data_IF_197869081477
#
_entry.id   IF_197869081477
#
_cell.length_a   1.000
_cell.length_b   1.000
_cell.length_c   1.000
_cell.angle_alpha   90.00
_cell.angle_beta   90.00
_cell.angle_gamma   90.00
#
_symmetry.space_group_name_H-M   'P 1'
#
loop_
_entity.id
_entity.type
_entity.pdbx_description
1 polymer ?
#
# COMPACT_ATOMS: atom_id res chain seq x y z
N UNK A 1 13.06 -16.93 -10.30
CA UNK A 1 13.97 -15.71 -9.47
C UNK A 1 14.33 -16.97 -8.09
N UNK A 2 13.57 -17.17 -7.23
CA UNK A 2 13.80 -17.30 -6.09
C UNK A 2 14.57 -18.72 -5.60
N UNK A 3 14.72 -19.91 -6.70
CA UNK A 3 15.81 -20.93 -6.28
C UNK A 3 16.84 -20.52 -7.55
N UNK A 4 16.92 -19.34 -8.00
CA UNK A 4 18.36 -19.23 -8.79
C UNK A 4 19.58 -18.80 -8.36
N UNK A 5 19.53 -18.66 -6.79
CA UNK A 5 20.75 -18.19 -5.73
C UNK A 5 21.72 -16.80 -6.62
N UNK A 6 20.94 -16.01 -7.33
CA UNK A 6 21.58 -14.73 -7.99
C UNK A 6 20.89 -13.40 -6.97
N UNK A 7 21.80 -12.29 -7.19
CA UNK A 7 21.90 -11.28 -5.88
C UNK A 7 20.49 -10.87 -6.44
N UNK A 8 20.32 -9.67 -5.53
CA UNK A 8 18.74 -8.90 -5.33
C UNK A 8 19.03 -7.87 -6.73
N UNK A 9 20.19 -7.57 -7.02
CA UNK A 9 20.21 -6.47 -7.81
C UNK A 9 20.64 -7.18 -9.25
N UNK A 10 21.15 -7.74 -9.15
CA UNK A 10 21.37 -8.91 -10.32
C UNK A 10 19.58 -9.64 -10.81
N UNK A 11 19.01 -9.94 -9.83
CA UNK A 11 17.51 -10.56 -10.69
C UNK A 11 16.82 -9.38 -11.30
N UNK A 12 16.87 -8.14 -10.82
CA UNK A 12 16.16 -7.23 -11.67
C UNK A 12 16.29 -6.95 -13.19
N UNK A 13 17.31 -7.28 -13.80
CA UNK A 13 17.93 -7.53 -15.06
C UNK A 13 17.50 -8.51 -15.85
N UNK A 14 17.25 -9.61 -14.96
CA UNK A 14 17.07 -10.78 -15.72
C UNK A 14 15.47 -11.05 -16.70
N UNK A 15 15.34 -11.47 -17.82
CA UNK A 15 14.34 -12.02 -18.57
C UNK A 15 12.93 -12.15 -17.93
N UNK A 16 13.40 -12.85 -16.49
CA UNK A 16 11.85 -12.95 -15.79
C UNK A 16 11.65 -12.09 -15.14
N UNK A 17 12.44 -10.63 -14.68
CA UNK A 17 12.05 -9.85 -14.30
C UNK A 17 10.94 -9.10 -15.03
N UNK A 18 11.85 -8.99 -16.65
CA UNK A 18 11.02 -8.36 -17.84
C UNK A 18 9.72 -9.04 -18.05
N UNK A 19 9.87 -9.88 -18.21
CA UNK A 19 7.87 -11.04 -18.06
C UNK A 19 7.06 -10.76 -16.39
N UNK A 20 7.52 -10.42 -15.84
CA UNK A 20 6.90 -10.59 -14.73
C UNK A 20 6.13 -9.28 -15.08
N UNK A 21 7.00 -8.16 -15.70
CA UNK A 21 6.55 -6.27 -15.51
C UNK A 21 5.39 -6.67 -17.27
N UNK A 22 5.92 -7.43 -17.99
CA UNK A 22 4.84 -7.45 -19.32
C UNK A 22 3.51 -7.99 -18.90
N UNK A 23 3.91 -9.13 -18.19
CA UNK A 23 2.62 -9.66 -17.99
C UNK A 23 1.58 -8.62 -16.86
N UNK A 24 2.34 -8.05 -16.29
CA UNK A 24 1.25 -7.60 -15.06
C UNK A 24 0.98 -6.27 -16.12
N UNK A 25 1.23 -5.96 -16.77
CA UNK A 25 0.85 -4.14 -18.37
C UNK A 25 -0.25 -4.99 -19.19
N UNK A 26 -0.05 -6.26 -19.60
CA UNK A 26 -1.13 -6.64 -19.74
C UNK A 26 -2.44 -7.03 -19.41
N UNK A 27 -1.89 -7.52 -17.96
CA UNK A 27 -3.61 -7.88 -16.68
C UNK A 27 -4.15 -6.08 -16.61
N UNK A 28 -3.38 -5.25 -16.60
CA UNK A 28 -3.80 -3.58 -16.98
C UNK A 28 -4.90 -3.54 -18.42
N UNK A 29 -4.03 -3.96 -19.51
CA UNK A 29 -4.78 -3.75 -20.42
C UNK A 29 -5.83 -4.68 -20.38
N UNK A 30 -6.00 -5.61 -20.41
CA UNK A 30 -6.97 -7.03 -20.03
C UNK A 30 -8.09 -6.43 -19.17
N UNK A 31 -7.58 -5.67 -18.05
CA UNK A 31 -8.86 -5.09 -17.07
C UNK A 31 -9.90 -3.72 -17.84
N UNK A 32 -9.45 -3.56 -18.98
CA UNK A 32 -9.64 -1.76 -19.70
C UNK A 32 -8.74 -0.92 -19.54
N UNK A 33 -7.32 -1.22 -19.19
CA UNK A 33 -6.56 0.28 -20.01
C UNK A 33 -6.02 0.97 -18.55
N UNK A 34 -5.78 1.71 -18.03
CA UNK A 34 -5.11 2.30 -17.16
C UNK A 34 -6.39 3.21 -16.37
N UNK A 35 -7.72 3.14 -16.56
CA UNK A 35 -8.89 3.59 -15.99
C UNK A 35 -9.65 2.73 -15.36
N UNK A 36 -8.88 1.00 -15.70
CA UNK A 36 -9.96 -0.06 -15.08
C UNK A 36 -10.59 -0.27 -13.99
N UNK A 37 -9.86 0.75 -12.78
CA UNK A 37 -10.49 0.56 -11.40
C UNK A 37 -11.81 1.52 -11.29
N UNK A 38 -11.87 2.44 -12.35
CA UNK A 38 -12.92 3.57 -12.42
C UNK A 38 -14.33 3.16 -13.00
N UNK A 39 -13.54 2.19 -14.12
CA UNK A 39 -14.99 1.46 -14.99
C UNK A 39 -15.76 0.21 -13.83
N UNK A 40 -14.56 -0.22 -13.20
CA UNK A 40 -15.36 -1.21 -12.43
C UNK A 40 -16.35 -0.57 -10.94
N UNK A 41 -15.68 0.36 -10.60
CA UNK A 41 -16.72 0.97 -9.47
C UNK A 41 -18.21 1.83 -9.94
N UNK A 42 -18.15 2.29 -11.13
CA UNK A 42 -18.45 2.89 -11.99
C UNK A 42 -20.22 1.84 -12.46
N UNK A 43 -19.60 0.81 -12.90
CA UNK A 43 -20.50 -0.14 -13.41
C UNK A 43 -20.81 -1.14 -11.98
N UNK A 44 -20.65 -0.88 -10.90
CA UNK A 44 -20.80 -1.77 -9.58
C UNK A 44 -22.53 -0.71 -8.78
N UNK A 45 -23.17 -1.97 -8.84
CA UNK A 45 -24.67 -1.25 -8.62
C UNK A 45 -24.29 -1.17 -6.73
N UNK A 46 -25.41 -0.37 -6.01
CA UNK A 46 -25.02 0.54 -4.99
C UNK A 46 -24.97 -0.65 -3.69
N UNK A 47 -25.26 -2.37 -3.90
CA UNK A 47 -25.63 -2.86 -3.26
C UNK A 47 -24.35 -3.79 -3.37
N UNK A 48 -23.13 -4.00 -4.16
CA UNK A 48 -22.60 -4.67 -4.89
C UNK A 48 -20.97 -3.75 -4.43
N UNK A 49 -20.93 -2.17 -4.40
CA UNK A 49 -20.13 -1.35 -4.43
C UNK A 49 -18.62 -1.58 -3.67
N UNK A 50 -19.41 -1.90 -2.26
CA UNK A 50 -18.03 -2.30 -1.43
C UNK A 50 -17.37 -3.38 -1.48
N UNK A 51 -17.96 -4.67 -1.82
CA UNK A 51 -17.31 -5.86 -2.79
C UNK A 51 -16.28 -5.79 -3.64
N UNK A 52 -17.20 -4.53 -4.75
CA UNK A 52 -16.24 -3.92 -5.87
C UNK A 52 -14.77 -3.39 -5.74
N UNK A 53 -15.18 -2.36 -4.69
CA UNK A 53 -14.20 -1.43 -3.80
C UNK A 53 -12.84 -2.26 -3.22
N UNK A 54 -13.38 -3.44 -2.32
CA UNK A 54 -12.59 -4.48 -1.96
C UNK A 54 -12.06 -5.48 -3.40
N UNK A 55 -12.56 -5.62 -4.15
CA UNK A 55 -11.59 -6.16 -5.20
C UNK A 55 -10.86 -5.30 -6.08
N UNK A 56 -11.20 -3.96 -6.35
CA UNK A 56 -10.01 -3.17 -7.16
C UNK A 56 -8.90 -2.86 -6.09
N UNK A 57 -9.42 -2.53 -4.82
CA UNK A 57 -7.80 -2.48 -3.98
C UNK A 57 -6.88 -3.66 -4.20
N UNK A 58 -7.55 -5.25 -3.70
CA UNK A 58 -6.98 -6.29 -4.00
C UNK A 58 -5.98 -6.61 -5.19
N UNK A 59 -6.53 -5.95 -6.76
CA UNK A 59 -5.61 -6.44 -7.28
C UNK A 59 -4.75 -4.73 -7.53
N UNK A 60 -5.07 -3.69 -7.36
CA UNK A 60 -4.48 -2.93 -7.28
C UNK A 60 -2.74 -3.16 -6.16
N UNK A 61 -3.11 -3.66 -5.15
CA UNK A 61 -2.21 -4.49 -4.12
C UNK A 61 -0.80 -5.38 -5.25
N UNK A 62 -1.80 -5.56 -5.62
CA UNK A 62 -1.13 -6.84 -6.64
C UNK A 62 -0.53 -6.52 -7.42
N UNK A 63 -0.84 -5.39 -8.35
CA UNK A 63 -0.03 -4.87 -9.54
C UNK A 63 1.17 -3.98 -9.10
N UNK A 64 0.97 -3.12 -7.99
CA UNK A 64 1.81 -2.63 -7.05
C UNK A 64 2.89 -3.66 -6.38
N UNK A 65 2.49 -4.76 -6.40
CA UNK A 65 3.53 -5.47 -5.87
C UNK A 65 4.31 -6.13 -7.27
N UNK A 66 3.69 -6.19 -8.28
CA UNK A 66 4.60 -6.65 -9.23
C UNK A 66 5.65 -5.65 -9.87
N UNK A 67 4.56 -4.59 -10.06
CA UNK A 67 5.47 -3.45 -10.88
C UNK A 67 6.75 -2.74 -9.65
N UNK A 68 6.49 -2.77 -8.36
CA UNK A 68 7.32 -2.38 -7.38
C UNK A 68 8.36 -3.53 -7.14
N UNK A 69 8.74 -4.63 -7.38
CA UNK A 69 9.26 -5.56 -7.21
C UNK A 69 10.84 -5.24 -7.39
N UNK A 70 10.97 -4.76 -8.52
CA UNK A 70 12.50 -3.92 -8.80
C UNK A 70 13.11 -3.00 -8.11
N UNK A 71 12.18 -2.25 -7.67
CA UNK A 71 12.67 -1.04 -7.02
C UNK A 71 13.33 -1.88 -5.36
N UNK A 72 12.31 -2.83 -5.16
CA UNK A 72 12.89 -3.48 -4.00
C UNK A 72 13.56 -4.07 -3.67
N UNK A 73 14.26 -4.72 -5.03
CA UNK A 73 15.39 -5.72 -5.24
C UNK A 73 16.58 -4.85 -5.40
N UNK A 74 16.28 -3.70 -5.38
CA UNK A 74 17.41 -2.78 -5.77
C UNK A 74 17.97 -2.09 -4.10
N UNK A 75 17.37 -2.27 -3.41
CA UNK A 75 18.23 -1.96 -2.18
C UNK A 75 19.21 -3.10 -1.58
N UNK A 76 19.25 -4.05 -2.32
CA UNK A 76 20.19 -4.74 -2.14
C UNK A 76 20.24 -6.36 -0.93
N UNK A 77 20.64 -6.94 -0.59
CA UNK A 77 20.96 -7.91 0.33
C UNK A 77 20.53 -7.45 1.66
N UNK A 78 19.23 -7.50 1.80
CA UNK A 78 18.32 -6.96 3.00
C UNK A 78 17.27 -8.01 3.03
N UNK A 79 17.15 -8.54 4.41
CA UNK A 79 16.10 -9.47 4.21
C UNK A 79 15.38 -9.28 5.59
N UNK A 80 14.64 -8.14 5.36
CA UNK A 80 13.53 -7.33 6.43
C UNK A 80 12.31 -7.72 5.93
N UNK A 81 11.09 -8.20 6.41
CA UNK A 81 9.66 -8.18 5.83
C UNK A 81 9.64 -6.67 5.41
N UNK A 82 9.96 -6.04 6.34
CA UNK A 82 9.40 -4.54 5.85
C UNK A 82 9.42 -3.91 4.30
N UNK A 83 10.62 -4.40 3.88
CA UNK A 83 11.07 -4.51 2.61
C UNK A 83 9.97 -4.68 1.29
N UNK A 84 9.10 -6.23 1.78
CA UNK A 84 8.34 -6.84 1.13
C UNK A 84 7.63 -5.97 0.84
N UNK A 85 7.34 -4.86 0.97
CA UNK A 85 5.95 -3.95 1.25
C UNK A 85 6.77 -2.48 0.66
N UNK A 86 5.77 -1.41 -0.10
CA UNK A 86 6.21 -0.29 -0.19
C UNK A 86 5.85 0.51 0.50
N UNK A 87 6.59 1.62 0.82
CA UNK A 87 6.17 2.53 2.14
C UNK A 87 6.70 3.86 1.47
N UNK A 88 5.76 4.68 1.35
CA UNK A 88 5.44 5.90 0.81
C UNK A 88 5.27 6.96 1.68
N UNK A 89 5.80 8.01 1.63
CA UNK A 89 5.09 9.39 2.43
C UNK A 89 4.22 9.75 1.56
N UNK A 90 2.99 10.15 2.73
CA UNK A 90 1.68 10.66 2.25
C UNK A 90 1.30 11.60 2.58
N UNK A 91 0.31 12.12 1.96
CA UNK A 91 -0.69 13.98 3.18
C UNK A 91 -2.01 13.38 3.19
N UNK A 92 -2.20 13.40 4.14
CA UNK A 92 -3.38 13.43 5.02
C UNK A 92 -4.41 14.58 3.96
N UNK A 93 -5.52 14.06 2.74
CA UNK A 93 -6.46 14.76 2.51
C UNK A 93 -7.63 15.30 3.30
N UNK A 94 -7.97 14.46 4.02
CA UNK A 94 -9.45 14.57 4.90
C UNK A 94 -9.20 13.77 5.65
N UNK A 95 -10.28 14.12 6.83
CA UNK A 95 -10.42 12.90 7.87
C UNK A 95 -11.70 12.73 8.09
N UNK A 96 -12.18 11.97 8.53
CA UNK A 96 -13.58 11.68 8.88
C UNK A 96 -13.80 10.60 10.02
N UNK A 97 -14.91 10.45 11.07
CA UNK A 97 -14.93 9.38 11.74
C UNK A 97 -15.84 8.52 11.17
N UNK A 98 -15.26 6.63 11.74
CA UNK A 98 -15.89 6.20 10.81
C UNK A 98 -16.85 5.51 10.91
N UNK A 99 -18.24 5.31 9.86
CA UNK A 99 -19.85 5.50 9.97
C UNK A 99 -20.53 4.37 10.91
N UNK A 100 -19.24 2.96 11.07
CA UNK A 100 -19.59 1.88 11.64
C UNK A 100 -19.08 1.65 13.13
N UNK A 101 -17.90 2.27 13.52
CA UNK A 101 -17.01 2.02 14.56
C UNK A 101 -16.59 3.37 15.29
N UNK A 102 -16.62 3.02 16.30
CA UNK A 102 -16.30 4.94 17.16
C UNK A 102 -14.93 5.06 17.53
N UNK A 103 -14.43 4.17 17.22
CA UNK A 103 -12.65 4.11 17.68
C UNK A 103 -11.60 4.10 16.21
N UNK A 104 -12.59 4.57 15.14
CA UNK A 104 -11.86 4.65 13.90
C UNK A 104 -12.08 6.03 13.19
N UNK A 105 -10.90 6.18 12.44
CA UNK A 105 -11.05 7.45 11.51
C UNK A 105 -10.78 6.69 10.03
N UNK A 106 -11.31 7.45 9.15
CA UNK A 106 -11.40 6.97 7.82
C UNK A 106 -10.15 8.34 7.33
N UNK A 107 -9.28 7.62 6.70
CA UNK A 107 -8.14 9.37 5.99
C UNK A 107 -7.86 9.00 4.30
N UNK A 108 -8.44 10.07 3.89
CA UNK A 108 -7.89 9.92 2.11
C UNK A 108 -6.46 10.74 2.31
N UNK A 109 -5.45 9.74 1.50
CA UNK A 109 -4.39 10.05 1.92
C UNK A 109 -3.55 10.34 0.29
N UNK A 110 -3.24 11.33 -0.29
CA UNK A 110 -1.84 11.31 -0.89
C UNK A 110 -0.80 10.77 -1.28
N UNK A 111 -0.58 10.04 -1.99
CA UNK A 111 0.48 9.14 -2.12
C UNK A 111 1.19 9.38 -3.18
N UNK A 112 1.13 10.93 -4.04
CA UNK A 112 1.59 11.21 -5.28
C UNK A 112 1.25 10.97 -6.74
N UNK A 113 1.39 9.60 -6.76
CA UNK A 113 0.57 8.99 -8.05
C UNK A 113 -1.24 8.90 -7.95
N UNK A 114 -1.37 8.74 -6.37
CA UNK A 114 -3.12 8.19 -6.42
C UNK A 114 -3.47 8.75 -4.67
N UNK A 115 -4.87 9.33 -4.67
CA UNK A 115 -4.82 8.99 -3.40
C UNK A 115 -5.92 7.76 -3.07
N UNK A 116 -5.26 7.41 -1.66
CA UNK A 116 -5.82 5.82 -0.72
C UNK A 116 -6.51 6.45 0.30
N UNK A 117 -7.52 5.31 0.57
CA UNK A 117 -8.10 5.65 1.69
C UNK A 117 -7.45 4.78 2.88
N UNK A 118 -7.01 5.07 3.84
CA UNK A 118 -6.36 4.69 4.94
C UNK A 118 -7.37 4.98 6.84
N UNK A 119 -7.48 3.84 6.78
CA UNK A 119 -8.46 3.34 8.36
C UNK A 119 -6.97 3.28 9.63
N UNK A 120 -7.54 4.61 10.61
CA UNK A 120 -6.60 4.16 11.46
C UNK A 120 -7.20 4.24 13.03
N UNK A 121 -6.80 3.81 14.02
CA UNK A 121 -7.08 3.71 15.35
C UNK A 121 -7.13 5.22 16.18
N UNK A 122 -5.78 5.88 15.59
CA UNK A 122 -5.17 7.14 16.25
C UNK A 122 -6.32 8.11 15.88
N UNK A 123 -7.02 8.73 16.83
CA UNK A 123 -8.18 9.31 16.61
C UNK A 123 -7.45 10.99 16.73
N UNK A 124 -6.23 11.05 16.46
CA UNK A 124 -5.58 12.47 16.48
C UNK A 124 -5.13 12.77 15.01
N UNK A 125 -5.00 11.82 14.22
CA UNK A 125 -4.73 12.32 12.63
C UNK A 125 -5.69 13.18 12.08
N UNK A 126 -5.00 14.04 11.53
CA UNK A 126 -6.16 15.80 10.78
C UNK A 126 -4.73 16.01 9.41
N UNK A 127 -6.09 16.34 8.67
CA UNK A 127 -5.88 16.77 7.20
C UNK A 127 -4.32 17.57 7.58
N UNK A 128 -3.45 17.79 6.44
CA UNK A 128 -2.12 18.32 6.28
C UNK A 128 -1.13 17.37 6.97
N UNK A 129 -1.11 16.52 7.78
CA UNK A 129 -0.32 15.23 8.40
C UNK A 129 0.42 14.70 7.51
N UNK A 130 1.87 15.01 7.57
CA UNK A 130 2.85 14.19 6.70
C UNK A 130 3.03 12.67 7.03
N UNK A 131 2.56 11.77 6.41
CA UNK A 131 2.40 10.07 6.78
C UNK A 131 3.03 9.72 6.15
N UNK A 132 4.07 8.40 7.18
CA UNK A 132 4.56 7.25 6.35
C UNK A 132 3.37 6.18 6.08
N UNK A 133 3.49 5.92 4.53
CA UNK A 133 2.07 4.43 4.89
C UNK A 133 2.70 3.62 4.04
N UNK A 134 2.60 2.16 4.66
CA UNK A 134 2.93 1.14 4.26
C UNK A 134 1.48 0.28 2.83
N UNK A 135 1.97 -0.03 2.29
CA UNK A 135 1.01 -0.36 1.06
C UNK A 135 0.86 -2.21 1.25
N UNK A 136 0.19 -2.25 2.29
CA UNK A 136 -0.31 -3.54 3.02
C UNK A 136 -1.43 -4.10 1.65
N UNK A 137 -1.72 -5.22 2.28
CA UNK A 137 -2.85 -5.90 1.82
C UNK A 137 -4.07 -5.03 2.02
N UNK A 138 -5.15 -5.35 1.25
CA UNK A 138 -6.44 -4.38 2.02
C UNK A 138 -6.81 -4.87 2.91
N UNK A 139 -7.31 -4.51 3.80
CA UNK A 139 -8.55 -4.62 4.87
C UNK A 139 -10.07 -4.16 5.02
N UNK A 140 -10.76 -4.48 4.87
CA UNK A 140 -12.11 -4.00 5.06
C UNK A 140 -12.26 -4.08 6.30
N UNK A 141 -12.75 -2.60 6.98
CA UNK A 141 -13.31 -2.49 8.51
C UNK A 141 -14.73 -2.28 8.11
N UNK A 142 -15.82 -2.63 8.12
CA UNK A 142 -17.58 -2.50 8.27
C UNK A 142 -17.58 -1.85 7.22
N UNK A 143 -17.38 -1.96 5.67
CA UNK A 143 -17.49 -1.22 4.54
C UNK A 143 -16.60 -0.23 3.98
N UNK A 144 -15.73 -0.19 4.99
CA UNK A 144 -14.34 0.74 4.48
C UNK A 144 -13.46 -0.05 4.03
N UNK A 145 -12.78 0.16 2.94
CA UNK A 145 -11.63 -0.37 2.83
C UNK A 145 -10.54 -0.07 2.93
N UNK A 146 -9.37 -0.35 3.90
CA UNK A 146 -8.54 0.76 3.88
C UNK A 146 -7.25 -0.06 3.08
N UNK A 147 -6.56 0.45 2.05
CA UNK A 147 -5.52 0.25 0.98
C UNK A 147 -3.91 0.63 1.85
N UNK A 148 -4.31 0.67 3.21
CA UNK A 148 -3.00 0.55 3.94
C UNK A 148 -3.06 0.71 5.47
N UNK A 149 -1.86 0.60 5.80
CA UNK A 149 -1.59 1.49 7.30
C UNK A 149 -0.25 1.99 7.72
N UNK A 150 -0.67 3.34 8.35
CA UNK A 150 0.21 4.37 8.99
C UNK A 150 1.07 3.89 9.48
N UNK A 151 2.54 3.90 10.05
CA UNK A 151 3.70 3.74 10.25
C UNK A 151 3.58 4.71 11.58
N UNK A 152 3.70 3.72 12.99
CA UNK A 152 3.44 4.45 14.49
C UNK A 152 4.25 3.99 15.49
N UNK A 153 4.59 4.46 16.25
CA UNK A 153 5.24 3.95 17.17
C UNK A 153 5.11 4.63 18.85
N UNK A 154 4.88 4.40 19.76
CA UNK A 154 4.54 4.25 21.20
C UNK A 154 3.45 5.28 21.37
N UNK A 155 3.36 6.51 21.25
CA UNK A 155 2.47 7.36 21.15
C UNK A 155 1.02 7.39 20.04
N UNK A 156 1.16 7.27 19.09
CA UNK A 156 0.49 6.42 17.55
C UNK A 156 1.61 6.79 16.10
N UNK A 157 0.45 7.51 15.78
CA UNK A 157 1.15 7.32 14.20
C UNK A 157 2.25 8.56 13.84
N UNK A 158 2.75 8.50 12.96
CA UNK A 158 4.09 9.40 12.88
C UNK A 158 3.02 10.34 11.76
N UNK A 159 3.07 11.56 12.17
CA UNK A 159 2.43 12.88 11.74
C UNK A 159 2.98 14.53 10.87
N UNK A 160 5.01 14.09 10.94
CA UNK A 160 5.55 14.99 10.58
C UNK A 160 6.67 13.74 10.04
N UNK A 161 6.47 12.99 9.47
CA UNK A 161 7.38 12.38 8.34
C UNK A 161 7.93 13.32 7.27
N UNK A 162 9.39 12.56 7.19
CA UNK A 162 9.81 13.67 5.88
C UNK A 162 10.47 13.08 4.76
N UNK A 163 10.49 13.48 3.69
CA UNK A 163 10.79 13.31 2.57
C UNK A 163 9.53 13.94 1.49
N UNK A 164 9.51 13.49 0.25
CA UNK A 164 8.65 13.76 -0.88
C UNK A 164 7.41 13.05 -1.26
N UNK A 165 6.30 13.77 -1.10
CA UNK A 165 4.72 12.93 -1.32
C UNK A 165 4.92 11.47 -2.48
N UNK A 166 4.70 10.45 -2.18
CA UNK A 166 4.94 9.59 -3.11
C UNK A 166 6.66 9.17 -2.78
N UNK A 167 7.55 9.18 -2.09
CA UNK A 167 9.00 9.04 -2.24
C UNK A 167 8.89 8.35 -1.06
N UNK A 168 10.34 7.88 -0.85
CA UNK A 168 10.66 7.04 0.59
C UNK A 168 10.75 7.77 2.17
N UNK A 169 10.49 7.47 2.97
CA UNK A 169 10.31 8.48 4.53
C UNK A 169 11.42 8.46 4.74
N UNK A 170 11.98 9.65 5.61
CA UNK A 170 13.18 9.51 6.10
C UNK A 170 13.24 9.70 7.43
N UNK A 171 14.50 9.51 7.89
CA UNK A 171 14.22 9.02 9.53
C UNK A 171 13.37 8.79 10.43
N UNK A 172 12.71 7.68 10.09
CA UNK A 172 11.60 6.60 10.54
C UNK A 172 12.15 6.30 11.84
N UNK A 173 11.67 5.83 13.04
CA UNK A 173 12.21 4.96 14.25
C UNK A 173 11.60 3.80 13.65
N UNK A 174 13.01 2.70 13.78
CA UNK A 174 12.99 1.34 13.29
C UNK A 174 11.52 0.15 14.36
N UNK A 175 11.27 1.15 15.56
CA UNK A 175 10.15 0.88 16.21
C UNK A 175 9.01 1.06 15.69
N UNK A 176 8.49 1.96 14.41
CA UNK A 176 7.64 2.44 14.18
C UNK A 176 7.30 1.42 12.96
N UNK A 177 8.08 0.49 12.39
CA UNK A 177 7.98 -0.47 11.58
C UNK A 177 7.65 -1.49 12.05
N UNK A 178 7.57 -2.04 12.93
CA UNK A 178 7.19 -3.33 13.96
C UNK A 178 5.89 -3.94 13.41
N UNK A 179 5.06 -3.13 13.45
CA UNK A 179 3.58 -3.53 12.97
C UNK A 179 3.54 -3.99 11.89
N UNK A 180 3.91 -3.22 10.99
CA UNK A 180 4.20 -3.43 9.19
C UNK A 180 4.97 -4.86 8.82
N UNK A 181 6.01 -4.49 10.04
CA UNK A 181 6.44 -6.21 9.44
C UNK A 181 5.85 -7.54 9.92
N UNK A 182 5.07 -7.39 11.34
CA UNK A 182 4.08 -8.50 11.63
C UNK A 182 2.86 -8.87 10.85
N UNK A 183 2.40 -8.12 9.74
CA UNK A 183 1.29 -8.03 8.81
C UNK A 183 2.13 -8.57 7.95
N UNK A 184 3.22 -7.97 7.16
CA UNK A 184 4.08 -9.15 6.27
C UNK A 184 4.20 -9.97 6.54
N UNK A 185 4.42 -10.80 7.66
CA UNK A 185 4.67 -12.25 8.36
C UNK A 185 3.51 -12.72 7.86
N UNK A 186 2.30 -12.02 8.43
CA UNK A 186 0.85 -12.84 9.15
C UNK A 186 0.02 -13.22 7.42
N UNK A 187 0.66 -12.29 6.23
CA UNK A 187 0.48 -12.30 4.96
C UNK A 187 0.69 -13.61 4.24
N UNK A 188 1.74 -13.19 4.58
CA UNK A 188 3.21 -14.24 4.18
C UNK A 188 2.95 -16.29 4.64
N UNK A 189 2.28 -16.03 5.83
CA UNK A 189 1.85 -17.32 6.60
C UNK A 189 0.26 -17.83 6.30
N UNK A 190 -0.57 -16.45 5.75
CA UNK A 190 -1.72 -17.11 5.59
C UNK A 190 -2.04 -17.92 3.95
#
# INVERSE_FOLDING_TARGET
MRYSYVEPKELIETPQMKALKEKANGIIEALGGEDWHHKFISLADKSEREKVEEQVAKVRFFLNTILGLDKRLALGKINDPVIAVDIKVGEVMSVGKHPNADRLLVTNVNIGDRAITVVTNDLTVKEGNRVAVALLPPANFRGIVSEGMFLGAGEGVLKDVKGEIGGLPKGVPLEAFNETRNLVEAFLKG
#
